data_IF_974886634140
#
_entry.id   IF_974886634140
#
_cell.length_a   1.000
_cell.length_b   1.000
_cell.length_c   1.000
_cell.angle_alpha   90.00
_cell.angle_beta   90.00
_cell.angle_gamma   90.00
#
_symmetry.space_group_name_H-M   'P 1'
#
loop_
_entity.id
_entity.type
_entity.pdbx_description
1 polymer ?
#
# COMPACT_ATOMS: atom_id res chain seq x y z
N UNK A 1 -22.62 34.98 16.93
CA UNK A 1 -20.84 35.69 16.24
C UNK A 1 -20.91 34.59 15.44
N UNK A 2 -21.07 35.10 13.72
CA UNK A 2 -20.34 34.57 12.96
C UNK A 2 -20.15 33.35 12.14
N UNK A 3 -20.75 31.97 12.61
CA UNK A 3 -19.72 30.77 12.34
C UNK A 3 -20.56 30.00 10.49
N UNK A 4 -21.04 31.05 9.89
CA UNK A 4 -21.62 30.74 8.29
C UNK A 4 -20.38 30.88 7.39
N UNK A 5 -19.34 31.19 7.71
CA UNK A 5 -18.28 30.90 6.36
C UNK A 5 -17.62 30.23 6.40
N UNK A 6 -17.33 29.11 7.66
CA UNK A 6 -16.72 28.05 7.74
C UNK A 6 -17.43 26.81 7.21
N UNK A 7 -18.94 27.18 7.40
CA UNK A 7 -19.85 26.03 6.89
C UNK A 7 -20.15 25.77 5.86
N UNK A 8 -20.32 26.81 4.69
CA UNK A 8 -20.22 26.91 3.34
C UNK A 8 -19.01 26.37 2.99
N UNK A 9 -17.75 26.53 3.58
CA UNK A 9 -16.34 26.00 2.94
C UNK A 9 -16.46 24.70 3.20
N UNK A 10 -17.18 24.56 4.11
CA UNK A 10 -17.32 22.74 4.27
C UNK A 10 -18.05 22.14 3.62
N UNK A 11 -19.51 22.84 3.43
CA UNK A 11 -20.30 22.22 2.36
C UNK A 11 -19.92 22.42 0.89
N UNK A 12 -19.20 23.23 0.35
CA UNK A 12 -18.32 23.35 -0.60
C UNK A 12 -17.05 22.58 -0.80
N UNK A 13 -16.61 22.07 -0.18
CA UNK A 13 -15.79 20.98 -0.09
C UNK A 13 -15.91 19.49 -0.08
N UNK A 14 -17.24 18.97 0.54
CA UNK A 14 -18.18 17.93 0.36
C UNK A 14 -18.64 17.76 -0.54
N UNK A 15 -19.54 18.88 -1.46
CA UNK A 15 -19.64 18.83 -2.90
C UNK A 15 -18.77 18.69 -3.85
N UNK A 16 -17.41 18.94 -3.60
CA UNK A 16 -16.61 19.53 -5.14
C UNK A 16 -15.65 17.56 -4.23
N UNK A 17 -15.62 17.32 -3.30
CA UNK A 17 -15.80 15.66 -3.54
C UNK A 17 -16.73 14.60 -3.90
N UNK A 18 -17.90 15.29 -3.48
CA UNK A 18 -19.06 14.11 -3.79
C UNK A 18 -18.80 14.07 -5.17
N UNK A 19 -19.16 15.44 -5.99
CA UNK A 19 -19.15 15.36 -7.34
C UNK A 19 -17.47 14.95 -7.85
N UNK A 20 -16.80 15.69 -7.27
CA UNK A 20 -15.57 15.04 -8.38
C UNK A 20 -15.25 13.40 -8.21
N UNK A 21 -15.66 12.76 -7.25
CA UNK A 21 -14.87 11.51 -6.79
C UNK A 21 -16.00 10.89 -7.01
N UNK A 22 -17.17 10.61 -6.40
CA UNK A 22 -18.19 9.49 -6.39
C UNK A 22 -19.56 9.92 -8.02
N UNK A 23 -19.19 11.33 -8.40
CA UNK A 23 -20.10 11.30 -9.82
C UNK A 23 -19.09 10.33 -10.91
N UNK A 24 -18.02 10.56 -11.14
CA UNK A 24 -17.50 9.33 -11.90
C UNK A 24 -17.81 8.04 -11.78
N UNK A 25 -17.55 7.57 -10.55
CA UNK A 25 -17.59 6.72 -9.74
C UNK A 25 -19.34 5.82 -10.30
N UNK A 26 -19.84 6.66 -9.97
CA UNK A 26 -21.90 6.60 -10.20
C UNK A 26 -22.02 6.30 -11.72
N UNK A 27 -21.30 7.23 -12.41
CA UNK A 27 -21.55 7.52 -13.72
C UNK A 27 -20.85 6.31 -14.59
N UNK A 28 -19.89 5.65 -14.22
CA UNK A 28 -19.72 4.30 -14.62
C UNK A 28 -20.56 3.10 -13.98
N UNK A 29 -20.56 2.97 -12.91
CA UNK A 29 -21.97 1.87 -12.73
C UNK A 29 -22.84 2.41 -12.65
N UNK A 30 -23.53 3.36 -13.06
CA UNK A 30 -24.90 3.14 -13.88
C UNK A 30 -24.92 2.93 -15.63
N UNK A 31 -23.53 2.65 -16.33
CA UNK A 31 -23.44 2.60 -17.47
C UNK A 31 -23.68 4.00 -18.64
N UNK A 32 -23.51 4.80 -17.95
CA UNK A 32 -23.98 6.12 -18.84
C UNK A 32 -22.02 6.02 -19.09
N UNK A 33 -21.88 5.50 -19.85
CA UNK A 33 -20.05 5.57 -19.97
C UNK A 33 -20.05 6.28 -21.49
N UNK A 34 -19.74 8.00 -21.49
CA UNK A 34 -19.30 8.23 -22.37
C UNK A 34 -18.58 7.68 -23.83
N UNK A 35 -17.98 6.60 -23.57
CA UNK A 35 -16.61 5.89 -24.17
C UNK A 35 -17.48 4.85 -25.37
N UNK A 36 -18.58 4.84 -25.31
CA UNK A 36 -19.68 4.01 -26.51
C UNK A 36 -18.81 2.57 -26.40
N UNK A 37 -19.35 2.37 -25.30
CA UNK A 37 -19.39 0.31 -25.58
C UNK A 37 -20.23 0.03 -24.85
N UNK A 38 -21.21 -0.47 -25.70
CA UNK A 38 -23.04 -0.57 -25.82
C UNK A 38 -23.20 -2.07 -24.74
N UNK A 39 -21.95 -2.73 -23.86
CA UNK A 39 -21.73 -3.45 -23.31
C UNK A 39 -21.53 -2.93 -21.41
N UNK A 40 -22.55 -3.03 -21.11
CA UNK A 40 -23.35 -2.67 -19.65
C UNK A 40 -22.56 -3.43 -18.32
N UNK A 41 -21.18 -2.74 -17.83
CA UNK A 41 -20.49 -3.01 -17.33
C UNK A 41 -20.80 -3.88 -16.06
N UNK A 42 -22.12 -3.46 -15.66
CA UNK A 42 -23.01 -4.06 -14.57
C UNK A 42 -23.52 -5.69 -14.73
N UNK A 43 -23.26 -6.68 -15.39
CA UNK A 43 -24.14 -7.47 -15.84
C UNK A 43 -23.90 -8.58 -14.68
N UNK A 44 -25.09 -9.15 -14.14
CA UNK A 44 -25.27 -10.04 -13.31
C UNK A 44 -24.10 -11.49 -13.53
N UNK A 45 -24.64 -11.31 -14.68
CA UNK A 45 -23.99 -12.85 -15.16
C UNK A 45 -22.38 -12.42 -15.52
N UNK A 46 -21.76 -11.53 -15.80
CA UNK A 46 -20.32 -11.27 -15.24
C UNK A 46 -19.54 -11.62 -14.29
N UNK A 47 -20.39 -10.92 -13.15
CA UNK A 47 -19.80 -11.35 -11.94
C UNK A 47 -19.67 -12.65 -11.47
N UNK A 48 -21.02 -13.27 -11.53
CA UNK A 48 -21.07 -14.44 -11.20
C UNK A 48 -20.36 -15.83 -12.18
N UNK A 49 -19.70 -14.97 -13.58
CA UNK A 49 -19.12 -15.93 -14.09
C UNK A 49 -16.99 -15.71 -13.56
N UNK A 50 -17.35 -14.40 -12.96
CA UNK A 50 -15.88 -14.22 -12.31
C UNK A 50 -16.03 -14.63 -11.27
N UNK A 51 -16.62 -14.57 -10.11
CA UNK A 51 -16.45 -15.47 -9.15
C UNK A 51 -16.88 -16.47 -9.18
N UNK A 52 -16.97 -17.64 -9.94
CA UNK A 52 -17.18 -18.82 -10.78
C UNK A 52 -15.76 -19.36 -11.02
N UNK A 53 -14.64 -18.60 -11.22
CA UNK A 53 -13.30 -18.56 -11.77
C UNK A 53 -12.75 -19.13 -10.66
N UNK A 54 -12.49 -20.23 -10.55
CA UNK A 54 -10.90 -20.27 -9.40
C UNK A 54 -9.89 -19.55 -9.22
N UNK A 55 -9.44 -19.28 -10.10
CA UNK A 55 -8.26 -18.20 -10.68
C UNK A 55 -8.20 -16.67 -9.56
N UNK A 56 -10.11 -16.50 -9.86
CA UNK A 56 -10.19 -15.15 -9.50
C UNK A 56 -10.22 -15.06 -7.67
N UNK A 57 -10.82 -16.17 -7.78
CA UNK A 57 -11.16 -16.66 -6.09
C UNK A 57 -10.09 -16.65 -5.46
N UNK A 58 -8.93 -17.21 -5.96
CA UNK A 58 -7.48 -17.47 -5.30
C UNK A 58 -6.91 -15.85 -5.40
N UNK A 59 -6.83 -15.78 -6.28
CA UNK A 59 -6.47 -14.13 -6.62
C UNK A 59 -7.19 -13.24 -4.95
N UNK A 60 -8.31 -13.48 -5.01
CA UNK A 60 -8.82 -12.20 -3.97
C UNK A 60 -8.45 -12.82 -2.85
N UNK A 61 -8.64 -14.09 -2.71
CA UNK A 61 -7.90 -15.05 -1.04
C UNK A 61 -6.86 -14.87 -1.00
N UNK A 62 -6.02 -14.60 -1.96
CA UNK A 62 -4.48 -14.29 -1.17
C UNK A 62 -4.10 -13.02 -0.99
N UNK A 63 -5.06 -11.82 -2.24
CA UNK A 63 -5.29 -10.66 -1.34
C UNK A 63 -5.87 -10.12 -0.12
N UNK A 64 -7.14 -10.39 0.16
CA UNK A 64 -7.18 -10.52 1.83
C UNK A 64 -6.30 -11.42 2.30
N UNK A 65 -5.83 -12.54 2.42
CA UNK A 65 -4.68 -12.86 3.31
C UNK A 65 -3.42 -11.90 3.11
N UNK A 66 -2.85 -11.55 2.40
CA UNK A 66 -1.54 -10.51 2.25
C UNK A 66 -2.20 -9.68 3.40
N UNK A 67 -3.39 -8.84 2.70
CA UNK A 67 -3.86 -7.58 3.60
C UNK A 67 -3.76 -7.42 5.28
N UNK A 68 -4.53 -9.03 5.46
CA UNK A 68 -4.62 -9.01 7.05
C UNK A 68 -2.90 -9.48 7.76
N UNK A 69 -2.54 -9.89 6.84
CA UNK A 69 -1.16 -10.44 7.80
C UNK A 69 -0.12 -9.27 7.69
N UNK A 70 0.02 -8.09 6.63
CA UNK A 70 0.69 -6.65 6.67
C UNK A 70 0.30 -6.02 7.43
N UNK A 71 -1.68 -6.00 8.18
CA UNK A 71 -1.87 -5.24 9.35
C UNK A 71 -1.00 -5.81 10.54
N UNK A 72 -1.67 -7.15 10.66
CA UNK A 72 -0.70 -7.80 11.64
C UNK A 72 0.37 -7.39 12.01
N UNK A 73 1.42 -7.11 10.76
CA UNK A 73 2.86 -7.53 11.29
C UNK A 73 3.07 -5.73 11.62
N UNK A 74 2.40 -5.18 10.65
CA UNK A 74 2.44 -3.68 10.95
C UNK A 74 2.29 -3.37 12.61
N UNK A 75 1.08 -3.75 13.06
CA UNK A 75 0.64 -3.37 14.49
C UNK A 75 1.88 -4.32 15.01
N UNK A 76 2.18 -5.56 15.34
CA UNK A 76 3.25 -5.88 15.76
C UNK A 76 4.42 -5.23 16.01
N UNK A 77 4.85 -4.60 14.77
CA UNK A 77 6.17 -3.82 14.61
C UNK A 77 6.03 -2.27 14.99
N UNK A 78 4.69 -1.74 14.98
CA UNK A 78 4.64 -0.53 15.03
C UNK A 78 4.30 0.25 16.39
N UNK A 79 3.58 -0.59 16.98
CA UNK A 79 2.97 -0.55 18.35
C UNK A 79 3.90 -0.60 19.77
N UNK A 80 4.89 -1.20 19.78
CA UNK A 80 6.05 -1.50 20.16
C UNK A 80 6.70 -0.25 20.47
N UNK A 81 7.44 0.27 19.08
CA UNK A 81 7.75 1.15 18.48
C UNK A 81 7.29 2.56 19.22
N UNK A 82 5.93 3.03 18.80
CA UNK A 82 5.17 4.20 19.51
C UNK A 82 5.29 3.93 20.32
N UNK A 83 4.82 2.70 21.35
CA UNK A 83 4.77 3.07 22.86
C UNK A 83 6.08 3.40 23.68
N UNK A 84 7.46 2.99 22.88
CA UNK A 84 8.48 2.98 23.46
C UNK A 84 8.97 4.28 23.43
N UNK A 85 8.29 4.88 22.48
CA UNK A 85 8.69 6.67 21.88
C UNK A 85 7.78 7.57 22.93
N UNK A 86 7.13 7.08 23.65
CA UNK A 86 5.76 8.14 23.96
C UNK A 86 6.50 7.70 25.97
N UNK A 87 6.53 6.31 25.84
CA UNK A 87 6.87 6.35 27.36
C UNK A 87 8.11 6.01 28.22
N UNK A 88 9.38 6.57 27.29
CA UNK A 88 10.29 6.44 27.09
C UNK A 88 11.30 7.39 26.72
N UNK A 89 12.27 7.95 27.79
CA UNK A 89 13.37 8.87 27.60
C UNK A 89 15.14 8.47 27.07
N UNK A 90 15.24 7.56 26.28
CA UNK A 90 16.33 7.30 25.72
C UNK A 90 17.38 7.96 24.53
N UNK A 91 18.64 7.71 24.82
CA UNK A 91 19.67 8.88 23.80
C UNK A 91 19.27 7.90 22.59
N UNK A 92 18.78 8.84 21.55
CA UNK A 92 18.54 8.52 20.15
C UNK A 92 17.32 8.83 19.88
N UNK A 93 16.46 8.49 21.04
CA UNK A 93 15.30 8.97 20.59
C UNK A 93 14.48 9.73 19.33
N UNK A 94 15.15 10.76 19.34
CA UNK A 94 15.25 12.07 18.09
C UNK A 94 15.70 11.39 16.96
N UNK A 95 16.47 10.74 16.62
CA UNK A 95 16.84 10.26 15.29
C UNK A 95 15.85 9.13 15.13
N UNK A 96 15.37 7.89 15.85
CA UNK A 96 14.57 7.25 15.95
C UNK A 96 13.31 7.55 15.60
N UNK A 97 12.72 8.54 16.26
CA UNK A 97 11.28 9.97 15.84
C UNK A 97 11.55 10.23 14.40
N UNK A 98 12.47 11.05 13.51
CA UNK A 98 12.92 10.55 12.49
C UNK A 98 12.99 9.62 11.21
N UNK A 99 13.17 8.63 11.67
CA UNK A 99 13.22 7.16 11.13
C UNK A 99 11.94 6.99 10.76
N UNK A 100 10.89 7.50 12.28
CA UNK A 100 9.67 6.50 11.64
C UNK A 100 8.78 7.92 10.86
N UNK A 101 9.21 8.92 10.82
CA UNK A 101 8.71 9.79 9.52
C UNK A 101 9.01 9.35 8.49
N UNK A 102 10.22 9.04 7.89
CA UNK A 102 10.86 8.70 6.55
C UNK A 102 9.78 8.45 5.90
N UNK A 103 9.21 6.91 5.97
CA UNK A 103 8.32 6.75 4.42
C UNK A 103 6.81 7.75 4.57
N UNK A 104 6.62 8.38 5.53
CA UNK A 104 5.56 9.13 4.96
C UNK A 104 6.12 10.89 3.90
N UNK A 105 7.79 10.71 4.01
CA UNK A 105 8.22 11.88 3.23
C UNK A 105 8.84 11.36 1.95
N UNK A 106 9.27 9.84 1.46
CA UNK A 106 9.55 9.31 0.63
C UNK A 106 8.94 9.18 -0.38
N UNK A 107 8.41 9.44 -1.43
CA UNK A 107 7.60 8.95 -2.91
C UNK A 107 7.99 7.69 -2.87
N UNK A 108 6.20 6.79 -2.79
CA UNK A 108 6.95 5.43 -3.22
C UNK A 108 7.00 4.97 -4.38
N UNK A 109 8.04 5.41 -5.11
CA UNK A 109 8.28 4.95 -6.47
C UNK A 109 10.10 4.66 -6.35
N UNK A 110 10.37 5.96 -5.02
CA UNK A 110 11.76 5.90 -4.46
C UNK A 110 12.36 4.54 -3.37
N UNK A 111 11.24 4.24 -2.48
CA UNK A 111 10.95 3.06 -1.71
C UNK A 111 11.18 1.94 -2.76
N UNK A 112 10.53 1.56 -3.71
CA UNK A 112 9.87 0.71 -4.59
C UNK A 112 11.76 0.69 -5.17
N UNK A 113 12.46 1.54 -5.18
CA UNK A 113 13.81 1.34 -6.12
C UNK A 113 14.46 1.28 -5.17
N UNK A 114 14.94 2.00 -4.01
CA UNK A 114 15.71 1.65 -3.10
C UNK A 114 15.87 -0.10 -3.03
N UNK A 115 14.37 -0.68 -2.31
CA UNK A 115 14.14 -2.36 -2.09
C UNK A 115 14.87 -2.68 -3.22
N UNK A 116 14.18 -2.65 -4.74
CA UNK A 116 15.52 -3.31 -5.27
C UNK A 116 17.12 -3.78 -5.98
N UNK A 117 17.56 -2.17 -5.31
CA UNK A 117 18.68 -1.84 -5.68
C UNK A 117 18.93 -2.28 -4.70
N UNK A 118 18.95 -2.55 -3.15
CA UNK A 118 19.35 -3.01 -1.97
C UNK A 118 19.15 -4.45 -2.02
N UNK A 119 17.86 -4.96 -2.33
CA UNK A 119 17.96 -6.33 -2.21
C UNK A 119 16.92 -7.18 -3.80
N UNK A 120 16.99 -6.58 -4.17
CA UNK A 120 17.12 -7.25 -5.96
C UNK A 120 18.07 -8.71 -6.24
N UNK A 121 18.25 -9.50 -6.71
CA UNK A 121 18.43 -10.72 -7.20
C UNK A 121 20.46 -10.02 -7.09
N UNK A 122 20.87 -8.91 -8.16
CA UNK A 122 22.01 -8.06 -8.19
C UNK A 122 22.04 -7.05 -7.34
N UNK A 123 21.56 -7.03 -6.14
CA UNK A 123 21.19 -5.66 -5.23
C UNK A 123 22.23 -5.74 -4.03
N UNK A 124 22.68 -5.02 -3.65
CA UNK A 124 23.98 -4.52 -3.21
C UNK A 124 23.99 -5.74 -1.99
N UNK A 125 23.00 -6.07 -1.15
CA UNK A 125 23.16 -6.94 -0.36
C UNK A 125 23.27 -8.29 -0.85
N UNK A 126 22.56 -8.71 -2.08
CA UNK A 126 23.09 -10.02 -2.33
C UNK A 126 24.39 -10.06 -2.88
N UNK A 127 25.17 -8.87 -3.70
CA UNK A 127 26.34 -8.85 -3.86
C UNK A 127 27.87 -8.64 -2.97
N UNK A 128 26.93 -7.97 -1.92
CA UNK A 128 27.96 -8.49 -1.13
C UNK A 128 28.37 -9.33 -0.28
N UNK A 129 27.09 -10.29 0.04
CA UNK A 129 27.10 -11.23 0.33
C UNK A 129 27.65 -12.60 -0.79
N UNK A 130 27.59 -12.43 -1.95
CA UNK A 130 28.07 -13.40 -2.89
C UNK A 130 29.66 -13.41 -2.90
N UNK A 131 29.92 -12.00 -2.76
CA UNK A 131 32.28 -12.03 -2.48
C UNK A 131 32.28 -12.35 -1.31
N UNK A 132 31.36 -12.10 0.26
CA UNK A 132 31.54 -12.77 0.90
C UNK A 132 31.70 -14.20 1.45
N UNK A 133 30.70 -14.38 0.37
CA UNK A 133 30.77 -16.13 0.61
C UNK A 133 31.31 -16.75 -0.42
N UNK A 134 31.53 -16.56 -1.67
CA UNK A 134 32.50 -17.18 -2.80
C UNK A 134 31.51 -17.54 -3.72
N UNK A 135 30.02 -17.52 -3.27
CA UNK A 135 29.14 -18.14 -4.23
C UNK A 135 28.40 -17.11 -5.51
N UNK A 136 28.25 -17.73 -6.52
CA UNK A 136 27.96 -17.40 -7.58
C UNK A 136 26.22 -16.76 -7.72
N UNK A 137 25.58 -17.49 -6.89
CA UNK A 137 24.16 -16.88 -7.17
C UNK A 137 23.70 -16.58 -6.14
N UNK A 138 22.85 -15.47 -6.16
CA UNK A 138 21.90 -14.60 -5.18
C UNK A 138 21.54 -15.71 -3.61
N UNK A 139 21.80 -15.22 -2.83
CA UNK A 139 21.32 -16.01 -1.43
C UNK A 139 20.28 -15.46 -1.15
N UNK A 140 19.79 -14.14 -1.24
CA UNK A 140 18.28 -13.28 -1.12
C UNK A 140 17.69 -13.29 -2.30
N UNK A 141 16.37 -14.16 -2.05
CA UNK A 141 15.48 -14.05 -3.30
C UNK A 141 14.05 -13.53 -2.28
N UNK A 142 14.23 -13.22 -1.02
CA UNK A 142 12.83 -12.66 -1.23
C UNK A 142 12.16 -11.25 -1.70
N UNK A 143 12.68 -10.53 -2.39
CA UNK A 143 11.85 -9.29 -2.89
C UNK A 143 10.81 -9.59 -3.85
N UNK A 144 10.77 -10.36 -4.33
CA UNK A 144 9.32 -11.01 -5.53
C UNK A 144 8.30 -11.89 -4.95
N UNK A 145 8.55 -12.01 -3.69
CA UNK A 145 7.66 -12.62 -3.33
C UNK A 145 7.15 -12.18 -2.18
N UNK A 146 5.57 -12.66 -1.56
CA UNK A 146 5.57 -12.43 -0.49
C UNK A 146 5.99 -11.48 1.14
N UNK A 147 7.03 -11.99 1.50
CA UNK A 147 7.98 -11.84 2.19
C UNK A 147 8.30 -10.47 1.71
N UNK A 148 8.80 -9.92 0.31
CA UNK A 148 9.27 -8.47 0.23
C UNK A 148 7.90 -7.80 0.55
N UNK A 149 6.46 -7.94 0.11
CA UNK A 149 5.13 -7.26 0.02
C UNK A 149 5.34 -6.89 1.54
N UNK A 150 5.40 -7.88 2.20
CA UNK A 150 5.31 -7.63 3.88
C UNK A 150 6.13 -6.77 4.26
N UNK A 151 7.48 -7.10 3.76
CA UNK A 151 8.66 -6.27 4.66
C UNK A 151 8.28 -4.50 3.96
N UNK A 152 8.13 -4.30 3.16
CA UNK A 152 7.42 -2.67 2.00
C UNK A 152 6.14 -2.50 2.77
N UNK A 153 5.11 -3.10 3.41
CA UNK A 153 4.21 -3.01 4.20
C UNK A 153 4.27 -2.12 5.24
N UNK A 154 5.03 -3.28 6.15
CA UNK A 154 5.77 -2.76 7.56
C UNK A 154 6.46 -1.75 7.63
N UNK A 155 7.32 -1.23 6.34
CA UNK A 155 8.24 -0.47 6.25
C UNK A 155 7.51 1.00 6.24
N UNK A 156 6.15 0.88 5.44
CA UNK A 156 5.52 1.82 5.29
C UNK A 156 4.14 2.26 6.03
#
# INVERSE_FOLDING_TARGET
>A
MKRHPLRLLQISALLLLGAGFYWPVLAFLSGNNPLHTDEIFFQWEFFQEFLSDPWNLRVIGFSFYQAFLSSVLSILVGLPGAWLLTHYNFPGQRWFRLLTYLPFILPSILVVLAMVLFFGNYGWVNRGLMALLGIDEPPVHFLYSLTGILIAHVFY
#
